data_IF_195581178975
#
_entry.id   IF_195581178975
#
_cell.length_a   1.000
_cell.length_b   1.000
_cell.length_c   1.000
_cell.angle_alpha   90.00
_cell.angle_beta   90.00
_cell.angle_gamma   90.00
#
_symmetry.space_group_name_H-M   'P 1'
#
loop_
_entity.id
_entity.type
_entity.pdbx_description
1 polymer ?
#
# COMPACT_ATOMS: atom_id res chain seq x y z
N UNK A 1 -14.06 -34.64 1.84
CA UNK A 1 -14.03 -33.35 0.83
C UNK A 1 -15.62 -32.72 1.49
N UNK A 2 -15.13 -32.25 2.17
CA UNK A 2 -16.59 -31.62 2.86
C UNK A 2 -16.77 -29.81 2.90
N UNK A 3 -17.66 -29.58 2.10
CA UNK A 3 -17.61 -27.96 1.39
C UNK A 3 -18.42 -27.62 2.64
N UNK A 4 -17.85 -26.67 3.76
CA UNK A 4 -18.52 -25.69 4.29
C UNK A 4 -19.32 -24.66 3.67
N UNK A 5 -19.98 -24.16 4.13
CA UNK A 5 -20.94 -23.20 3.58
C UNK A 5 -21.13 -22.24 4.52
N UNK A 6 -20.58 -20.75 3.75
CA UNK A 6 -20.33 -19.47 5.08
C UNK A 6 -21.83 -19.11 4.61
N UNK A 7 -22.01 -18.95 5.83
CA UNK A 7 -23.62 -17.95 6.38
C UNK A 7 -23.44 -16.16 6.19
N UNK A 8 -23.75 -15.41 5.28
CA UNK A 8 -23.93 -14.09 5.66
C UNK A 8 -24.51 -13.82 7.01
N UNK A 9 -24.05 -13.01 7.69
CA UNK A 9 -24.92 -11.64 8.64
C UNK A 9 -26.21 -11.34 8.40
N UNK A 10 -26.62 -11.00 8.57
CA UNK A 10 -28.20 -10.86 8.32
C UNK A 10 -27.52 -9.04 8.70
N UNK A 11 -28.16 -8.58 7.65
CA UNK A 11 -28.96 -6.92 6.94
C UNK A 11 -29.26 -6.15 7.94
N UNK A 12 -28.65 -5.07 8.80
CA UNK A 12 -29.41 -4.32 10.02
C UNK A 12 -31.03 -3.44 9.31
N UNK A 13 -31.93 -3.60 10.41
CA UNK A 13 -32.94 -2.88 9.54
C UNK A 13 -33.36 -1.99 10.23
N UNK A 14 -33.71 -1.53 8.83
CA UNK A 14 -33.77 0.22 8.28
C UNK A 14 -34.85 0.55 9.23
N UNK A 15 -34.14 1.27 10.45
CA UNK A 15 -35.34 2.16 11.37
C UNK A 15 -36.15 3.15 10.20
N UNK A 16 -36.98 3.10 9.67
CA UNK A 16 -37.99 4.48 9.23
C UNK A 16 -38.26 5.46 10.78
N UNK A 17 -37.62 6.46 10.32
CA UNK A 17 -37.50 7.83 11.18
C UNK A 17 -39.32 7.97 11.37
N UNK A 18 -40.25 7.64 11.84
CA UNK A 18 -41.58 7.83 12.01
C UNK A 18 -41.32 9.61 12.56
N UNK A 19 -42.16 10.19 11.02
CA UNK A 19 -42.34 11.44 11.28
C UNK A 19 -43.76 11.96 12.52
N UNK A 20 -43.62 12.76 13.33
CA UNK A 20 -44.07 13.07 14.47
C UNK A 20 -44.57 14.22 13.71
N UNK A 21 -45.80 14.20 13.51
CA UNK A 21 -47.13 15.82 13.26
C UNK A 21 -47.37 15.67 14.85
N UNK A 22 -47.17 16.86 15.34
CA UNK A 22 -48.30 17.17 16.43
C UNK A 22 -49.55 17.36 16.44
N UNK A 23 -50.67 16.71 16.82
CA UNK A 23 -52.05 17.16 16.23
C UNK A 23 -52.89 18.20 17.08
N UNK A 24 -53.11 19.08 16.24
CA UNK A 24 -53.78 20.11 16.51
C UNK A 24 -55.34 20.33 15.55
N UNK A 25 -56.11 19.51 16.42
CA UNK A 25 -57.47 19.36 16.13
C UNK A 25 -58.49 20.17 16.69
N UNK A 26 -58.38 21.45 16.14
CA UNK A 26 -59.39 21.81 16.81
C UNK A 26 -60.80 21.80 16.43
N UNK A 27 -62.42 21.33 17.16
CA UNK A 27 -63.42 21.52 17.16
C UNK A 27 -63.84 22.57 17.64
N UNK A 28 -65.23 22.98 17.15
CA UNK A 28 -66.08 24.05 16.75
C UNK A 28 -67.03 23.73 17.85
N UNK A 29 -67.11 23.77 19.13
CA UNK A 29 -68.37 23.44 20.35
C UNK A 29 -68.98 24.84 20.27
N UNK A 30 -70.37 24.53 19.62
CA UNK A 30 -70.98 25.83 19.86
C UNK A 30 -71.62 25.66 21.15
N UNK A 31 -72.54 26.75 21.72
CA UNK A 31 -74.08 27.15 22.52
C UNK A 31 -73.55 27.33 24.13
N UNK A 32 -74.51 28.14 24.19
CA UNK A 32 -75.04 29.09 25.40
C UNK A 32 -74.71 29.69 26.60
N UNK A 33 -75.04 30.80 26.77
CA UNK A 33 -75.10 32.10 27.99
C UNK A 33 -75.90 31.36 28.58
N UNK A 34 -75.74 31.92 29.96
CA UNK A 34 -76.13 33.70 30.17
C UNK A 34 -75.37 33.26 31.71
N UNK A 35 -75.39 35.00 32.20
CA UNK A 35 -75.13 35.87 33.65
C UNK A 35 -74.12 35.21 34.73
N UNK A 36 -73.78 36.31 34.80
CA UNK A 36 -73.49 37.05 36.27
C UNK A 36 -72.24 38.29 36.30
N UNK A 37 -73.15 39.30 36.76
CA UNK A 37 -72.57 40.49 37.36
C UNK A 37 -71.44 40.72 38.43
N UNK A 38 -70.29 41.25 37.95
CA UNK A 38 -68.91 41.15 38.72
C UNK A 38 -68.79 43.14 38.21
N UNK A 39 -69.22 43.81 38.39
CA UNK A 39 -68.47 45.11 38.94
C UNK A 39 -67.69 45.72 39.45
N UNK A 40 -66.30 45.73 38.36
CA UNK A 40 -64.94 46.98 38.97
C UNK A 40 -64.47 47.61 37.69
N UNK A 41 -65.01 48.38 37.26
CA UNK A 41 -64.38 49.69 37.86
C UNK A 41 -63.19 49.70 37.63
N UNK A 42 -62.79 49.86 35.83
CA UNK A 42 -62.85 51.21 35.74
C UNK A 42 -62.08 52.13 36.18
N UNK A 43 -60.40 51.76 34.98
CA UNK A 43 -59.59 52.43 34.29
C UNK A 43 -58.78 51.83 33.07
N UNK A 44 -59.58 51.07 32.46
CA UNK A 44 -58.42 50.79 31.30
C UNK A 44 -59.27 50.69 29.62
N UNK A 45 -60.00 51.49 29.90
CA UNK A 45 -60.74 51.90 28.37
C UNK A 45 -60.21 53.23 27.69
N UNK A 46 -58.97 53.45 27.50
CA UNK A 46 -58.53 54.14 26.37
C UNK A 46 -57.87 53.76 25.42
N UNK A 47 -58.40 53.14 23.82
CA UNK A 47 -58.13 52.61 23.13
C UNK A 47 -56.46 53.55 23.02
N UNK A 48 -56.27 54.29 22.82
CA UNK A 48 -55.21 55.11 22.45
C UNK A 48 -54.54 54.79 23.55
N UNK A 49 -54.38 54.21 25.07
CA UNK A 49 -53.35 54.37 25.58
C UNK A 49 -53.11 52.99 25.62
N UNK A 50 -53.94 52.19 25.13
CA UNK A 50 -53.68 50.20 25.18
C UNK A 50 -52.76 49.91 23.65
N UNK A 51 -53.20 50.63 22.99
CA UNK A 51 -52.11 50.60 21.52
C UNK A 51 -50.71 51.15 21.81
N UNK A 52 -50.05 52.71 22.76
CA UNK A 52 -49.05 53.09 23.49
C UNK A 52 -48.76 51.75 24.11
N UNK A 53 -49.29 50.98 25.14
CA UNK A 53 -48.99 50.32 25.70
C UNK A 53 -48.10 48.86 25.22
N UNK A 54 -48.98 48.44 23.98
CA UNK A 54 -48.03 47.37 22.85
C UNK A 54 -47.65 47.57 22.38
N UNK A 55 -47.49 49.26 21.96
CA UNK A 55 -45.82 49.62 21.36
C UNK A 55 -44.94 49.86 22.06
N UNK A 56 -44.76 49.78 23.36
CA UNK A 56 -43.35 49.99 23.90
C UNK A 56 -43.00 48.15 24.87
N UNK A 57 -44.12 47.50 24.72
CA UNK A 57 -44.14 45.95 25.12
C UNK A 57 -43.48 45.30 23.80
N UNK A 58 -44.06 46.26 22.61
CA UNK A 58 -43.08 45.27 21.20
C UNK A 58 -41.57 45.53 21.08
N UNK A 59 -41.97 47.05 21.66
CA UNK A 59 -40.22 47.77 21.31
C UNK A 59 -39.20 46.95 22.48
N UNK A 60 -39.54 47.07 23.91
CA UNK A 60 -39.33 46.35 24.56
C UNK A 60 -38.49 44.87 24.27
N UNK A 61 -39.30 44.16 23.88
CA UNK A 61 -39.41 42.67 23.33
C UNK A 61 -38.16 42.73 22.03
N UNK A 62 -38.08 43.84 21.21
CA UNK A 62 -36.94 43.93 20.28
C UNK A 62 -35.77 44.19 21.04
N UNK A 63 -35.92 44.88 21.29
CA UNK A 63 -34.61 44.93 22.49
C UNK A 63 -34.10 43.82 23.11
N UNK A 64 -34.79 43.14 24.15
CA UNK A 64 -34.76 42.13 24.29
C UNK A 64 -33.83 40.57 23.81
N UNK A 65 -34.98 40.76 22.23
CA UNK A 65 -34.05 40.03 21.10
C UNK A 65 -32.64 40.03 20.51
N UNK A 66 -32.89 41.38 20.48
CA UNK A 66 -31.67 41.96 19.51
C UNK A 66 -30.17 42.02 20.87
N UNK A 67 -30.61 41.88 22.07
CA UNK A 67 -29.83 41.98 23.18
C UNK A 67 -29.00 40.74 23.20
N UNK A 68 -30.13 39.35 23.14
CA UNK A 68 -29.91 37.77 22.93
C UNK A 68 -28.57 37.55 22.00
N UNK A 69 -29.34 38.04 20.63
CA UNK A 69 -28.77 37.71 19.62
C UNK A 69 -27.75 38.17 19.52
N UNK A 70 -27.27 39.39 20.12
CA UNK A 70 -25.94 40.23 20.22
C UNK A 70 -24.68 39.72 21.01
N UNK A 71 -25.40 38.78 22.46
CA UNK A 71 -25.18 37.65 22.88
C UNK A 71 -24.47 36.52 22.63
N UNK A 72 -24.92 35.72 21.90
CA UNK A 72 -24.90 34.85 21.12
C UNK A 72 -24.32 34.70 20.21
N UNK A 73 -23.82 35.94 19.28
CA UNK A 73 -23.11 36.44 18.29
C UNK A 73 -21.29 35.71 18.48
N UNK A 74 -21.17 36.26 19.89
CA UNK A 74 -19.66 35.91 19.94
C UNK A 74 -19.35 34.42 20.70
N UNK A 75 -20.37 33.32 21.31
CA UNK A 75 -20.11 32.21 21.27
C UNK A 75 -20.36 30.87 20.24
N UNK A 76 -20.59 31.66 19.26
CA UNK A 76 -20.54 30.79 17.58
C UNK A 76 -19.08 30.64 17.34
N UNK A 77 -18.00 31.71 17.49
CA UNK A 77 -16.61 32.39 17.04
C UNK A 77 -15.59 31.62 18.01
N UNK A 78 -16.02 31.10 19.51
CA UNK A 78 -15.12 30.15 20.45
C UNK A 78 -15.21 28.74 19.81
N UNK A 79 -15.98 28.17 19.05
CA UNK A 79 -16.10 27.05 19.03
C UNK A 79 -15.38 27.03 17.35
N UNK A 80 -15.03 28.26 16.49
CA UNK A 80 -14.59 27.37 15.50
C UNK A 80 -13.21 27.69 15.81
N UNK A 81 -12.63 27.75 16.86
CA UNK A 81 -11.11 28.08 17.47
C UNK A 81 -10.51 27.06 17.65
N UNK A 82 -11.42 26.00 18.05
CA UNK A 82 -11.51 24.68 19.14
C UNK A 82 -11.22 23.78 17.97
N UNK A 83 -11.99 23.98 16.56
CA UNK A 83 -12.27 22.53 15.08
C UNK A 83 -10.82 23.13 14.67
N UNK A 84 -9.86 24.38 14.89
CA UNK A 84 -9.25 24.94 14.02
C UNK A 84 -7.80 24.26 14.62
N UNK A 85 -7.58 24.60 16.10
CA UNK A 85 -6.63 24.39 17.17
C UNK A 85 -6.57 22.54 17.09
N UNK A 86 -7.63 22.20 17.18
CA UNK A 86 -7.81 20.42 17.19
C UNK A 86 -7.19 19.98 15.74
N UNK A 87 -7.70 20.93 14.40
CA UNK A 87 -6.86 19.94 13.01
C UNK A 87 -5.61 20.44 13.02
N UNK A 88 -4.97 21.58 13.81
CA UNK A 88 -3.46 22.01 13.66
C UNK A 88 -2.93 20.42 14.48
N UNK A 89 -3.57 20.30 15.98
CA UNK A 89 -2.82 19.19 16.49
C UNK A 89 -2.62 18.09 15.66
N UNK A 90 -4.23 17.96 15.23
CA UNK A 90 -3.79 16.32 14.14
C UNK A 90 -3.02 16.50 13.47
N UNK A 91 -2.71 17.25 12.10
CA UNK A 91 -1.52 17.34 11.40
C UNK A 91 -0.28 17.03 12.21
N UNK A 92 0.30 17.95 13.31
CA UNK A 92 1.43 18.10 14.01
C UNK A 92 1.77 16.61 14.51
N UNK A 93 0.84 15.98 14.84
CA UNK A 93 1.17 14.72 15.05
C UNK A 93 1.50 13.80 14.08
N UNK A 94 0.29 14.09 12.66
CA UNK A 94 0.67 12.93 12.09
C UNK A 94 2.62 13.54 11.07
N UNK A 95 2.60 14.91 11.23
CA UNK A 95 4.08 15.02 10.88
C UNK A 95 5.20 14.05 11.76
N UNK A 96 4.72 13.97 13.48
CA UNK A 96 5.59 13.44 14.61
C UNK A 96 5.45 11.88 13.96
N UNK A 97 4.95 11.03 12.67
CA UNK A 97 4.61 9.93 12.28
C UNK A 97 5.77 9.80 11.31
N UNK A 98 5.90 10.74 10.47
CA UNK A 98 6.41 10.82 9.41
C UNK A 98 7.64 11.17 9.66
N UNK A 99 8.48 12.08 10.72
CA UNK A 99 9.27 12.00 11.15
C UNK A 99 9.93 10.73 11.50
N UNK A 100 9.10 9.96 12.71
CA UNK A 100 9.68 9.03 13.26
C UNK A 100 9.87 7.83 12.06
N UNK A 101 9.44 7.73 11.38
CA UNK A 101 9.59 6.77 10.04
C UNK A 101 11.54 7.17 9.38
N UNK A 102 11.37 8.56 9.33
CA UNK A 102 12.14 9.17 8.59
C UNK A 102 13.55 8.96 9.62
N UNK A 103 13.26 9.24 10.62
CA UNK A 103 14.39 9.13 11.61
C UNK A 103 14.97 7.66 11.83
N UNK A 104 13.98 7.26 12.19
CA UNK A 104 14.38 5.43 12.44
C UNK A 104 15.09 5.24 10.75
N UNK A 105 14.60 5.25 9.93
CA UNK A 105 14.85 4.90 8.22
C UNK A 105 16.93 5.64 8.54
N UNK A 106 17.12 6.43 9.27
CA UNK A 106 18.17 7.65 8.92
C UNK A 106 19.16 6.70 9.49
N UNK A 107 19.06 6.37 10.44
CA UNK A 107 19.56 5.93 11.90
C UNK A 107 20.29 4.38 11.54
N UNK A 108 19.50 4.14 10.64
CA UNK A 108 19.35 2.01 10.44
C UNK A 108 18.53 1.66 11.75
N UNK A 109 17.93 2.43 12.35
CA UNK A 109 16.59 1.68 13.26
C UNK A 109 15.75 0.41 12.49
N UNK A 110 15.94 -0.41 13.08
CA UNK A 110 15.49 -1.54 12.30
C UNK A 110 14.31 -2.94 13.70
N UNK A 111 15.26 -2.48 15.03
CA UNK A 111 14.63 -3.63 15.81
C UNK A 111 13.99 -2.85 16.92
N UNK A 112 13.19 -3.09 17.56
CA UNK A 112 12.29 -2.77 18.83
C UNK A 112 12.95 -2.11 19.75
N UNK A 113 14.44 -2.19 19.90
CA UNK A 113 15.08 -2.11 21.18
C UNK A 113 15.87 -0.89 20.85
N UNK A 114 16.38 -0.14 19.25
CA UNK A 114 16.32 1.02 18.80
C UNK A 114 15.91 1.49 18.90
N UNK A 115 14.60 1.31 18.09
CA UNK A 115 13.06 1.86 18.18
C UNK A 115 12.67 2.65 19.62
N UNK A 116 12.93 2.10 20.71
CA UNK A 116 12.84 2.59 22.27
C UNK A 116 13.47 3.87 22.21
N UNK A 117 14.55 4.28 21.42
CA UNK A 117 14.99 5.84 21.43
C UNK A 117 14.25 6.60 20.86
N UNK A 118 13.33 6.32 20.20
CA UNK A 118 11.71 7.20 19.55
C UNK A 118 11.19 7.44 21.16
N UNK A 119 11.16 7.28 21.93
CA UNK A 119 9.92 7.66 23.40
C UNK A 119 10.32 8.71 24.24
N UNK A 120 9.69 9.56 24.09
CA UNK A 120 10.49 10.82 24.91
C UNK A 120 10.58 11.80 23.80
N UNK A 121 10.75 11.46 22.36
CA UNK A 121 11.62 12.40 21.41
C UNK A 121 10.62 13.46 21.00
N UNK A 122 10.96 14.71 21.30
CA UNK A 122 10.04 15.94 21.43
C UNK A 122 10.06 17.05 19.82
N UNK A 123 10.03 17.47 18.73
CA UNK A 123 9.93 18.61 18.15
C UNK A 123 9.13 19.52 17.89
N UNK A 124 9.24 20.84 17.67
CA UNK A 124 8.33 22.17 17.84
C UNK A 124 8.16 21.87 15.70
N UNK A 125 6.84 22.77 15.68
CA UNK A 125 6.92 22.63 14.62
C UNK A 125 5.60 24.02 13.98
N UNK A 126 6.30 24.72 13.87
CA UNK A 126 5.48 25.83 13.86
C UNK A 126 5.16 26.79 15.42
N UNK A 127 3.74 26.74 15.24
CA UNK A 127 3.21 27.18 16.09
C UNK A 127 2.97 25.89 17.92
N UNK A 128 3.16 24.73 17.23
CA UNK A 128 3.29 23.45 18.08
C UNK A 128 4.08 22.52 18.55
N UNK A 129 3.98 21.30 18.83
CA UNK A 129 5.16 20.25 19.13
C UNK A 129 4.68 19.03 19.09
N UNK A 130 5.11 18.01 18.78
CA UNK A 130 4.63 16.37 18.92
C UNK A 130 5.48 16.14 19.86
N UNK A 131 5.28 14.79 20.51
CA UNK A 131 5.77 14.18 20.98
C UNK A 131 5.92 12.57 20.71
N UNK A 132 6.40 11.62 20.89
CA UNK A 132 6.94 10.55 20.39
C UNK A 132 7.37 9.23 21.69
N UNK A 133 6.29 8.41 21.41
CA UNK A 133 6.45 6.78 22.40
C UNK A 133 6.17 5.43 21.39
N UNK A 134 7.09 5.04 20.97
CA UNK A 134 7.08 3.78 20.98
C UNK A 134 6.83 2.73 22.25
N UNK A 135 6.35 1.92 21.95
CA UNK A 135 5.80 0.53 22.55
C UNK A 135 6.11 -0.66 22.46
N UNK A 136 7.03 -1.94 22.69
CA UNK A 136 6.46 -2.91 22.09
C UNK A 136 6.39 -4.12 23.21
N UNK A 137 5.35 -3.90 23.71
CA UNK A 137 4.98 -4.14 25.15
C UNK A 137 3.17 -4.77 24.90
N UNK A 138 3.15 -6.13 25.20
CA UNK A 138 1.60 -6.50 24.79
C UNK A 138 0.71 -5.26 26.01
N UNK A 139 -0.10 -4.69 25.72
CA UNK A 139 -1.04 -5.34 24.70
C UNK A 139 -0.58 -4.82 23.39
N UNK A 140 -0.02 -3.19 22.74
CA UNK A 140 0.53 -3.15 22.31
C UNK A 140 1.81 -3.05 21.74
N UNK A 141 2.07 -4.28 21.13
CA UNK A 141 3.26 -4.52 20.31
C UNK A 141 3.36 -3.39 19.25
N UNK A 142 4.78 -3.61 18.86
CA UNK A 142 5.10 -2.27 17.88
C UNK A 142 4.06 -1.62 17.24
N UNK A 143 4.02 -0.80 18.67
CA UNK A 143 2.77 0.59 18.02
C UNK A 143 3.81 2.03 18.82
N UNK A 144 3.78 2.85 17.65
CA UNK A 144 4.25 4.23 17.25
C UNK A 144 2.72 5.26 18.06
N UNK A 145 3.17 6.13 18.79
CA UNK A 145 2.28 6.85 19.42
C UNK A 145 2.90 8.42 19.06
N UNK A 146 2.31 8.92 17.90
CA UNK A 146 2.43 10.47 17.78
C UNK A 146 1.75 11.15 18.79
N UNK A 147 2.17 12.58 19.55
CA UNK A 147 0.82 13.36 20.00
C UNK A 147 1.40 14.52 19.89
N UNK A 148 0.83 15.15 19.22
CA UNK A 148 0.97 16.43 18.60
C UNK A 148 -0.05 17.33 19.56
N UNK A 149 1.03 18.42 20.06
CA UNK A 149 -0.04 19.55 20.93
C UNK A 149 0.39 21.38 20.25
N UNK A 150 -1.08 21.90 21.04
CA UNK A 150 -1.02 23.46 20.41
C UNK A 150 -0.97 24.05 21.28
N UNK A 151 0.09 24.79 22.09
CA UNK A 151 -0.01 25.33 23.49
C UNK A 151 -0.60 26.26 23.52
N UNK A 152 -0.99 26.95 22.06
CA UNK A 152 -1.72 28.47 22.49
C UNK A 152 -3.83 27.76 21.86
N UNK A 153 -4.15 27.26 22.75
CA UNK A 153 -5.49 26.56 22.61
C UNK A 153 -5.74 25.18 23.21
N UNK A 154 -4.81 24.77 23.97
CA UNK A 154 -4.92 23.16 24.70
C UNK A 154 -5.31 22.10 23.77
N UNK A 155 -4.93 22.69 22.83
CA UNK A 155 -5.44 21.50 22.05
C UNK A 155 -4.20 20.09 21.61
N UNK A 156 -4.80 18.73 22.03
CA UNK A 156 -4.43 17.91 22.07
C UNK A 156 -4.68 17.00 20.91
N UNK A 157 -3.94 15.83 20.26
CA UNK A 157 -4.31 15.14 19.27
C UNK A 157 -3.29 13.96 19.14
N UNK A 158 -3.64 12.54 19.36
CA UNK A 158 -2.33 11.40 18.99
C UNK A 158 -3.26 10.94 17.58
N UNK A 159 -1.93 10.23 17.22
CA UNK A 159 -2.61 9.19 16.18
C UNK A 159 -1.12 8.08 16.53
N UNK A 160 -2.06 6.89 16.38
CA UNK A 160 -1.13 5.70 17.11
C UNK A 160 -1.11 4.83 15.50
N UNK A 161 0.06 4.17 15.20
CA UNK A 161 0.75 3.19 14.87
C UNK A 161 1.18 1.99 14.21
N UNK A 162 0.16 0.75 14.69
CA UNK A 162 0.49 -0.61 14.63
C UNK A 162 1.34 -0.95 13.67
N UNK A 163 2.16 -1.78 14.13
CA UNK A 163 3.40 -2.86 12.90
C UNK A 163 4.15 -1.35 12.73
N UNK A 164 4.75 -0.91 13.42
CA UNK A 164 5.40 0.43 12.85
C UNK A 164 6.68 0.13 12.54
N UNK A 165 7.17 -0.95 12.91
CA UNK A 165 8.77 -1.75 11.96
C UNK A 165 8.35 -2.13 10.59
N UNK A 166 7.12 -2.16 10.01
CA UNK A 166 7.03 -2.25 8.52
C UNK A 166 6.64 -1.34 7.84
N UNK A 167 6.54 0.05 8.20
CA UNK A 167 6.70 1.57 7.43
C UNK A 167 8.38 1.60 7.14
N UNK A 168 9.01 0.78 8.30
CA UNK A 168 10.96 0.88 8.12
C UNK A 168 11.33 -0.11 7.18
N UNK A 169 10.62 -1.08 6.63
CA UNK A 169 11.24 -2.04 5.32
C UNK A 169 10.78 -1.41 4.19
N UNK A 170 12.18 -1.07 3.48
CA UNK A 170 12.49 -1.05 2.56
C UNK A 170 12.99 -1.82 1.56
N UNK A 171 12.57 -2.16 0.15
CA UNK A 171 13.19 -2.73 -0.55
C UNK A 171 13.57 -2.21 -1.93
N UNK A 172 15.19 -2.67 -1.80
CA UNK A 172 15.83 -2.06 -2.97
C UNK A 172 16.25 -2.33 -4.52
N UNK A 173 16.28 -2.25 -5.20
CA UNK A 173 17.17 -3.14 -6.31
C UNK A 173 18.61 -3.05 -6.09
N UNK A 174 19.43 -3.77 -6.42
CA UNK A 174 20.71 -4.15 -5.82
C UNK A 174 21.92 -4.09 -7.30
N UNK A 175 21.30 -5.00 -7.59
CA UNK A 175 21.88 -5.58 -8.82
C UNK A 175 21.55 -6.29 -10.03
N UNK A 176 22.36 -6.89 -10.88
CA UNK A 176 21.85 -8.02 -11.84
C UNK A 176 23.20 -8.61 -12.44
N UNK A 177 23.45 -10.07 -12.70
CA UNK A 177 23.97 -10.89 -13.60
C UNK A 177 23.47 -11.31 -14.54
N UNK A 178 24.06 -11.61 -15.74
CA UNK A 178 23.42 -12.86 -16.80
C UNK A 178 24.60 -13.59 -17.22
N UNK A 179 24.09 -14.89 -18.18
CA UNK A 179 25.10 -15.35 -18.58
C UNK A 179 23.85 -15.78 -19.86
N UNK A 180 24.19 -15.62 -21.44
CA UNK A 180 25.14 -14.66 -21.93
C UNK A 180 24.59 -13.06 -20.98
N UNK A 181 25.33 -12.10 -21.32
CA UNK A 181 25.01 -10.47 -21.19
C UNK A 181 24.35 -10.37 -22.57
N UNK A 182 23.28 -8.96 -22.54
CA UNK A 182 22.29 -9.34 -23.98
C UNK A 182 23.29 -9.19 -24.97
N UNK A 183 22.53 -9.48 -25.91
CA UNK A 183 23.26 -9.81 -27.42
C UNK A 183 24.53 -10.92 -27.39
N UNK A 184 24.82 -11.41 -26.26
CA UNK A 184 25.53 -12.28 -26.26
C UNK A 184 25.19 -13.88 -26.69
N UNK A 185 26.24 -14.91 -27.34
CA UNK A 185 25.69 -16.14 -27.41
C UNK A 185 26.02 -17.20 -25.65
N UNK A 186 25.34 -18.02 -25.70
CA UNK A 186 25.55 -19.38 -24.97
C UNK A 186 24.73 -20.70 -24.91
N UNK A 187 25.57 -21.61 -25.04
CA UNK A 187 25.27 -22.96 -25.41
C UNK A 187 25.53 -23.21 -24.01
N UNK A 188 26.68 -23.56 -22.70
CA UNK A 188 27.12 -24.29 -21.99
C UNK A 188 25.45 -24.58 -20.93
N UNK A 189 25.78 -25.64 -20.44
CA UNK A 189 24.94 -26.82 -20.02
C UNK A 189 26.07 -27.36 -18.82
N UNK A 190 26.17 -27.23 -17.75
CA UNK A 190 25.21 -25.90 -16.48
C UNK A 190 25.76 -24.61 -17.23
N UNK A 191 25.11 -23.69 -17.13
CA UNK A 191 24.84 -22.27 -17.22
C UNK A 191 25.49 -21.73 -15.85
N UNK A 192 26.56 -20.87 -15.66
CA UNK A 192 26.63 -20.65 -14.63
C UNK A 192 26.91 -19.06 -14.44
N UNK A 193 25.87 -18.43 -13.61
CA UNK A 193 26.22 -16.93 -13.66
C UNK A 193 27.10 -16.52 -12.45
N UNK A 194 27.95 -15.52 -12.73
CA UNK A 194 28.95 -14.41 -11.77
C UNK A 194 27.84 -13.88 -11.31
N UNK A 195 27.78 -14.22 -9.52
CA UNK A 195 27.06 -13.35 -8.47
C UNK A 195 27.27 -11.29 -8.74
N UNK A 196 26.66 -10.42 -8.85
CA UNK A 196 26.47 -9.28 -8.78
C UNK A 196 27.52 -9.22 -7.11
N UNK A 197 28.83 -8.18 -7.45
CA UNK A 197 30.06 -8.02 -6.43
C UNK A 197 29.10 -6.94 -5.15
N UNK A 198 29.87 -7.37 -3.67
CA UNK A 198 29.20 -7.07 -2.51
C UNK A 198 27.61 -6.78 -2.57
N UNK A 199 27.01 -7.79 -2.67
CA UNK A 199 25.83 -8.61 -1.73
C UNK A 199 26.65 -8.77 -0.45
N UNK A 200 25.05 -8.26 0.37
CA UNK A 200 25.23 -8.26 1.92
C UNK A 200 24.07 -9.48 2.08
N UNK A 201 24.59 -9.93 3.33
CA UNK A 201 23.97 -10.89 4.07
C UNK A 201 22.71 -10.84 4.17
N UNK A 202 21.78 -11.45 3.64
CA UNK A 202 19.88 -11.22 3.62
C UNK A 202 19.69 -10.61 2.17
N UNK A 203 20.63 -10.33 1.40
CA UNK A 203 19.93 -10.39 0.02
C UNK A 203 18.80 -10.91 -0.63
N UNK A 204 17.73 -10.55 -1.00
CA UNK A 204 16.81 -11.71 -1.95
C UNK A 204 17.57 -11.94 -3.16
N UNK A 205 18.35 -13.45 -3.68
CA UNK A 205 18.74 -13.64 -4.75
C UNK A 205 17.33 -14.34 -5.52
N UNK A 206 16.97 -13.81 -6.83
CA UNK A 206 15.92 -14.66 -7.72
C UNK A 206 17.02 -14.76 -8.98
N UNK A 207 17.20 -16.71 -9.47
CA UNK A 207 18.13 -16.25 -10.40
C UNK A 207 16.68 -16.76 -11.77
N UNK A 208 16.63 -16.15 -13.07
CA UNK A 208 14.98 -16.57 -13.99
C UNK A 208 15.99 -17.24 -15.18
N UNK A 209 15.64 -18.51 -15.36
CA UNK A 209 16.90 -19.60 -16.02
C UNK A 209 15.71 -19.67 -17.45
N UNK A 210 16.01 -19.66 -18.55
CA UNK A 210 14.97 -19.70 -19.75
C UNK A 210 15.87 -20.77 -21.21
N UNK A 211 15.52 -21.63 -21.34
CA UNK A 211 15.58 -22.83 -22.35
C UNK A 211 14.93 -22.76 -23.54
N UNK A 212 15.43 -22.71 -25.08
CA UNK A 212 14.47 -22.86 -26.19
C UNK A 212 14.36 -24.21 -26.28
N UNK A 213 13.85 -24.89 -25.73
CA UNK A 213 13.24 -26.80 -25.76
C UNK A 213 12.26 -27.09 -25.35
N UNK A 214 11.43 -27.83 -25.99
CA UNK A 214 10.10 -28.89 -25.92
C UNK A 214 10.02 -29.85 -24.76
N UNK A 215 11.33 -30.29 -24.29
CA UNK A 215 11.11 -31.02 -22.95
C UNK A 215 11.92 -30.80 -21.87
N UNK A 216 12.87 -30.08 -21.92
CA UNK A 216 14.14 -30.20 -21.13
C UNK A 216 13.36 -29.29 -19.52
N UNK A 217 13.87 -30.50 -18.67
CA UNK A 217 13.69 -30.05 -17.20
C UNK A 217 14.77 -28.64 -16.82
N UNK A 218 14.68 -27.29 -16.27
CA UNK A 218 15.24 -26.76 -15.95
C UNK A 218 15.61 -26.85 -14.39
N UNK A 219 16.83 -26.79 -13.69
CA UNK A 219 17.11 -27.08 -12.30
C UNK A 219 18.22 -26.81 -12.20
N UNK A 220 18.46 -26.57 -10.54
CA UNK A 220 19.92 -25.28 -9.59
C UNK A 220 20.72 -26.94 -10.16
N UNK A 221 22.01 -26.41 -10.49
CA UNK A 221 23.46 -27.42 -11.06
C UNK A 221 24.13 -27.30 -9.74
N UNK A 222 24.95 -26.17 -9.32
CA UNK A 222 25.78 -25.62 -8.54
C UNK A 222 24.61 -24.44 -7.96
N UNK A 223 24.96 -24.82 -6.28
CA UNK A 223 23.96 -23.98 -5.59
C UNK A 223 25.39 -22.62 -5.26
N UNK A 224 26.30 -22.47 -5.23
CA UNK A 224 27.25 -21.47 -4.59
C UNK A 224 27.05 -21.64 -3.22
N UNK A 225 26.88 -22.39 -2.50
CA UNK A 225 26.52 -22.37 -1.40
C UNK A 225 25.47 -21.81 -0.73
N UNK A 226 23.91 -21.89 -1.37
CA UNK A 226 23.16 -21.15 -0.91
C UNK A 226 21.94 -22.29 -1.07
N UNK A 227 20.94 -21.91 -0.14
CA UNK A 227 19.73 -22.86 -0.25
C UNK A 227 18.85 -22.61 -1.51
N UNK A 228 18.43 -23.14 -2.40
CA UNK A 228 17.65 -21.99 -3.56
C UNK A 228 16.21 -23.18 -3.09
N UNK A 229 15.01 -22.22 -3.25
CA UNK A 229 13.59 -22.63 -3.76
C UNK A 229 13.32 -22.97 -5.13
N UNK A 230 12.61 -23.60 -5.64
CA UNK A 230 12.51 -23.45 -6.96
C UNK A 230 10.98 -23.66 -7.49
N UNK A 231 10.56 -22.70 -7.98
CA UNK A 231 9.11 -22.33 -8.67
C UNK A 231 8.79 -23.11 -8.88
N UNK A 232 7.25 -23.04 -9.78
CA UNK A 232 7.06 -24.33 -11.03
C UNK A 232 7.65 -23.67 -12.17
N UNK A 233 8.11 -24.73 -12.85
CA UNK A 233 8.60 -24.57 -14.71
C UNK A 233 6.93 -24.22 -15.03
N UNK A 234 7.28 -22.80 -16.38
CA UNK A 234 6.25 -22.87 -17.19
C UNK A 234 6.81 -23.37 -18.43
N UNK A 235 6.01 -24.62 -19.02
CA UNK A 235 6.33 -25.15 -20.40
C UNK A 235 5.07 -24.23 -21.36
N UNK A 236 6.14 -23.92 -22.49
CA UNK A 236 5.56 -23.34 -23.96
C UNK A 236 6.18 -24.20 -24.63
N UNK A 237 5.43 -24.56 -26.12
CA UNK A 237 6.14 -25.34 -27.14
C UNK A 237 7.91 -25.35 -27.49
N UNK A 238 8.19 -24.21 -27.20
CA UNK A 238 9.76 -23.74 -27.29
C UNK A 238 10.53 -23.10 -26.78
N UNK A 239 9.61 -22.72 -25.51
CA UNK A 239 10.00 -21.54 -24.47
C UNK A 239 9.83 -22.07 -23.49
N UNK A 240 10.82 -22.51 -22.29
CA UNK A 240 11.02 -22.76 -20.72
C UNK A 240 11.11 -22.10 -20.29
N UNK A 241 10.74 -21.30 -18.92
CA UNK A 241 11.14 -20.52 -17.77
C UNK A 241 10.65 -21.33 -16.81
N UNK A 242 11.74 -20.86 -15.83
CA UNK A 242 11.87 -21.44 -14.29
C UNK A 242 12.41 -19.84 -13.44
N UNK A 243 11.76 -19.94 -12.19
CA UNK A 243 12.78 -19.27 -11.55
C UNK A 243 12.78 -19.77 -9.96
N UNK A 244 14.59 -19.48 -9.52
CA UNK A 244 14.85 -20.18 -8.27
C UNK A 244 14.80 -18.86 -7.72
N UNK A 245 14.96 -19.34 -6.22
CA UNK A 245 15.31 -17.88 -5.31
C UNK A 245 16.46 -18.30 -3.93
N UNK A 246 16.35 -17.47 -3.69
CA UNK A 246 16.80 -17.87 -2.03
C UNK A 246 17.31 -16.38 -1.39
N UNK A 247 17.70 -16.53 -0.02
CA UNK A 247 18.16 -15.57 0.68
C UNK A 247 19.96 -15.92 0.82
N UNK A 248 20.83 -14.44 -0.12
CA UNK A 248 22.15 -14.59 0.48
C UNK A 248 22.49 -14.68 1.72
N UNK A 249 23.26 -15.74 2.04
CA UNK A 249 24.07 -15.91 3.07
C UNK A 249 25.21 -15.31 3.73
N UNK A 250 25.48 -14.55 2.87
CA UNK A 250 26.90 -13.18 2.93
C UNK A 250 27.91 -13.73 2.22
N UNK A 251 27.70 -15.34 1.98
CA UNK A 251 29.58 -15.87 0.78
C UNK A 251 29.03 -16.52 -0.42
N UNK A 252 29.81 -16.85 -1.26
CA UNK A 252 29.58 -17.29 -2.58
C UNK A 252 30.66 -18.42 -2.32
N UNK A 253 30.35 -20.04 -2.34
CA UNK A 253 30.95 -20.96 -2.48
C UNK A 253 31.51 -20.87 -4.32
N UNK A 254 32.91 -21.47 -4.64
CA UNK A 254 33.06 -21.97 -5.16
C UNK A 254 32.80 -23.44 -5.12
N UNK A 255 31.74 -23.82 -7.00
CA UNK A 255 31.98 -23.05 -7.93
C UNK A 255 30.09 -21.88 -8.09
N UNK A 256 30.46 -20.95 -8.71
CA UNK A 256 29.48 -20.03 -8.95
C UNK A 256 27.99 -20.76 -9.22
N UNK A 257 26.93 -20.11 -8.57
CA UNK A 257 25.87 -20.60 -8.99
C UNK A 257 25.39 -20.96 -10.35
N UNK A 258 24.88 -22.15 -10.44
CA UNK A 258 24.62 -22.59 -11.85
C UNK A 258 23.17 -23.74 -12.29
N UNK A 259 22.79 -23.14 -13.65
CA UNK A 259 21.29 -23.96 -14.07
C UNK A 259 21.71 -24.68 -15.17
N UNK A 260 21.61 -26.02 -14.61
CA UNK A 260 21.29 -27.26 -16.01
C UNK A 260 20.27 -27.31 -16.89
N UNK A 261 20.10 -27.28 -17.93
CA UNK A 261 19.31 -27.62 -19.10
C UNK A 261 19.22 -29.03 -19.63
N UNK A 262 18.21 -29.67 -20.17
CA UNK A 262 17.94 -30.82 -20.75
C UNK A 262 18.61 -31.07 -21.79
N UNK A 263 18.81 -29.99 -22.71
CA UNK A 263 19.28 -29.80 -24.08
C UNK A 263 20.89 -28.19 -23.56
N UNK A 264 21.35 -28.35 -25.33
CA UNK A 264 22.72 -27.45 -24.86
C UNK A 264 22.73 -26.09 -26.53
N UNK A 265 21.23 -26.18 -26.19
CA UNK A 265 20.98 -25.04 -28.06
C UNK A 265 20.86 -23.81 -27.71
N UNK A 266 20.37 -23.11 -26.58
CA UNK A 266 20.44 -22.02 -25.73
C UNK A 266 19.68 -22.00 -24.71
N UNK A 267 20.28 -20.92 -24.00
CA UNK A 267 20.24 -21.07 -22.69
C UNK A 267 20.79 -19.45 -21.88
N UNK A 268 19.98 -19.07 -21.26
CA UNK A 268 19.58 -17.40 -20.90
C UNK A 268 19.38 -18.07 -18.77
N UNK A 269 20.25 -17.40 -18.21
CA UNK A 269 20.14 -17.59 -16.88
C UNK A 269 20.79 -15.88 -16.46
N UNK A 270 19.47 -14.95 -15.76
CA UNK A 270 19.67 -13.82 -15.27
C UNK A 270 19.08 -13.91 -13.82
N UNK A 271 20.17 -13.41 -12.98
CA UNK A 271 20.14 -13.12 -11.13
C UNK A 271 19.97 -11.85 -11.27
N UNK A 272 18.75 -11.76 -10.22
CA UNK A 272 18.51 -10.13 -9.81
C UNK A 272 18.72 -10.32 -8.44
N UNK A 273 19.12 -9.47 -8.14
CA UNK A 273 19.16 -9.14 -6.40
C UNK A 273 18.73 -7.91 -5.97
N UNK A 274 17.80 -8.37 -5.01
CA UNK A 274 16.99 -7.25 -3.80
C UNK A 274 17.65 -6.87 -2.59
N UNK A 275 17.69 -5.94 -2.35
CA UNK A 275 18.21 -5.88 -0.67
C UNK A 275 17.26 -4.91 0.25
N UNK A 276 16.74 -6.10 1.05
CA UNK A 276 15.96 -5.26 2.12
C UNK A 276 16.97 -4.53 2.96
N UNK A 277 16.08 -2.69 3.48
CA UNK A 277 16.64 -2.38 4.27
C UNK A 277 17.34 -2.94 5.64
N UNK A 278 16.88 -3.90 5.93
CA UNK A 278 17.53 -4.41 7.69
C UNK A 278 18.23 -6.00 7.15
N UNK A 279 19.36 -6.09 7.12
CA UNK A 279 20.04 -7.41 6.87
C UNK A 279 19.34 -8.58 7.53
N UNK A 280 18.78 -8.37 8.41
CA UNK A 280 18.30 -9.70 9.48
C UNK A 280 17.03 -9.84 9.03
N UNK A 281 16.40 -9.46 7.99
CA UNK A 281 14.95 -9.44 7.08
C UNK A 281 15.48 -11.35 6.43
N UNK A 282 14.27 -12.02 6.71
CA UNK A 282 13.98 -13.26 6.04
C UNK A 282 12.96 -13.26 4.70
N UNK A 283 13.57 -13.34 3.87
CA UNK A 283 12.31 -13.62 2.39
C UNK A 283 11.59 -14.70 2.33
N UNK A 284 9.79 -14.25 2.08
CA UNK A 284 8.77 -15.38 2.15
C UNK A 284 8.20 -14.85 0.99
N UNK A 285 7.01 -15.70 0.40
CA UNK A 285 6.55 -15.91 -0.62
C UNK A 285 5.10 -14.53 -0.63
N UNK A 286 5.25 -13.61 -0.39
CA UNK A 286 3.85 -12.98 -0.17
C UNK A 286 2.62 -13.62 -1.00
N UNK A 287 2.70 -13.82 -2.03
CA UNK A 287 1.54 -14.46 -3.04
C UNK A 287 2.34 -15.25 -4.15
N UNK A 288 1.28 -16.96 -4.25
CA UNK A 288 2.62 -17.45 -4.91
C UNK A 288 2.47 -16.82 -6.55
N UNK A 289 3.69 -18.07 -7.11
CA UNK A 289 3.69 -17.86 -8.62
C UNK A 289 2.38 -18.13 -9.23
N UNK A 290 2.33 -17.28 -10.33
CA UNK A 290 1.49 -17.27 -10.97
C UNK A 290 2.27 -17.40 -12.43
N UNK A 291 1.92 -18.57 -13.53
CA UNK A 291 2.58 -18.56 -14.63
C UNK A 291 1.76 -18.65 -15.76
N UNK A 292 2.29 -18.75 -16.89
CA UNK A 292 1.53 -19.12 -18.06
C UNK A 292 2.33 -18.53 -19.37
N UNK A 293 1.53 -19.21 -20.55
CA UNK A 293 1.85 -19.29 -22.29
C UNK A 293 1.12 -17.88 -22.65
N UNK A 294 1.95 -17.29 -23.65
CA UNK A 294 1.17 -16.43 -24.48
C UNK A 294 1.46 -16.98 -25.74
N UNK A 295 0.67 -16.52 -26.86
CA UNK A 295 0.78 -16.77 -28.48
C UNK A 295 1.26 -15.65 -29.07
N UNK A 296 2.21 -15.62 -30.27
CA UNK A 296 2.21 -14.57 -30.57
C UNK A 296 1.16 -13.29 -30.86
N UNK A 297 1.77 -12.53 -30.35
CA UNK A 297 1.25 -11.07 -29.50
C UNK A 297 0.70 -10.73 -31.05
N UNK A 298 -0.36 -10.36 -31.75
CA UNK A 298 -0.48 -8.81 -32.98
C UNK A 298 0.22 -7.51 -32.74
N UNK A 299 0.70 -6.85 -33.68
CA UNK A 299 0.95 -5.53 -33.71
C UNK A 299 -0.07 -4.59 -32.62
N UNK A 300 0.41 -4.20 -31.67
CA UNK A 300 1.71 -3.33 -31.42
C UNK A 300 3.21 -4.91 -30.97
N UNK A 301 2.23 -6.17 -30.54
CA UNK A 301 2.81 -7.41 -29.68
C UNK A 301 3.40 -6.90 -28.45
N UNK A 302 1.89 -6.49 -27.71
CA UNK A 302 2.18 -6.61 -26.25
C UNK A 302 1.51 -7.82 -25.58
N UNK A 303 2.22 -7.83 -24.84
CA UNK A 303 2.41 -9.31 -23.69
C UNK A 303 2.27 -8.56 -22.50
N UNK A 304 0.83 -8.87 -21.98
CA UNK A 304 0.13 -8.61 -20.56
C UNK A 304 0.15 -9.21 -19.76
N UNK A 305 1.24 -9.29 -18.69
CA UNK A 305 0.81 -10.20 -17.47
C UNK A 305 -0.59 -9.40 -16.33
N UNK A 306 -1.56 -10.68 -16.24
CA UNK A 306 -2.11 -9.75 -15.09
C UNK A 306 -1.67 -9.85 -14.00
N UNK A 307 -2.37 -8.41 -13.22
CA UNK A 307 -2.20 -8.68 -11.64
C UNK A 307 -2.14 -9.51 -10.94
N UNK A 308 -1.27 -9.35 -9.55
CA UNK A 308 -1.41 -10.18 -8.63
C UNK A 308 -2.06 -9.68 -7.23
N UNK A 309 -2.74 -10.07 -6.04
CA UNK A 309 -3.08 -9.07 -5.02
C UNK A 309 -2.23 -9.59 -3.95
N UNK A 310 -0.98 -8.36 -3.76
CA UNK A 310 -0.05 -8.41 -2.42
C UNK A 310 -0.96 -8.47 -1.07
N UNK A 311 -0.90 -9.41 -0.82
CA UNK A 311 -1.34 -9.50 1.31
C UNK A 311 -0.14 -8.36 2.39
N UNK A 312 0.51 -8.15 1.49
CA UNK A 312 1.74 -7.57 2.68
C UNK A 312 2.06 -5.96 2.27
N UNK A 313 2.07 -5.07 3.06
CA UNK A 313 2.67 -3.29 2.83
C UNK A 313 4.24 -3.95 2.09
N UNK A 314 4.75 -2.95 1.73
CA UNK A 314 5.97 -3.18 1.30
C UNK A 314 6.49 -4.40 0.43
N UNK A 315 5.54 -5.02 0.14
CA UNK A 315 5.74 -6.24 -0.96
C UNK A 315 6.57 -6.00 -2.54
N UNK A 316 7.27 -7.24 -2.50
CA UNK A 316 8.29 -6.89 -3.93
C UNK A 316 7.12 -7.90 -4.75
N UNK A 317 6.71 -7.37 -5.78
CA UNK A 317 5.93 -7.91 -6.81
C UNK A 317 7.04 -7.91 -8.38
N UNK A 318 7.57 -9.48 -8.48
CA UNK A 318 8.76 -9.60 -9.92
C UNK A 318 7.82 -10.35 -11.01
N UNK A 319 7.85 -10.07 -11.99
CA UNK A 319 7.36 -10.15 -13.17
C UNK A 319 8.87 -10.83 -14.55
N UNK A 320 8.25 -11.38 -15.03
CA UNK A 320 8.90 -11.92 -16.28
C UNK A 320 8.51 -12.51 -17.20
N UNK A 321 9.07 -12.10 -18.89
CA UNK A 321 8.94 -12.43 -20.14
C UNK A 321 9.71 -13.20 -20.47
N UNK A 322 9.51 -14.41 -21.20
CA UNK A 322 10.60 -15.53 -22.10
C UNK A 322 9.84 -15.85 -23.61
N UNK A 323 10.56 -15.34 -24.37
CA UNK A 323 10.34 -15.68 -26.13
C UNK A 323 11.30 -16.34 -26.67
N UNK A 324 10.83 -16.89 -27.42
CA UNK A 324 11.36 -18.74 -28.15
C UNK A 324 11.85 -17.76 -29.25
N UNK A 325 12.51 -16.19 -28.75
CA UNK A 325 13.11 -15.33 -30.00
C UNK A 325 14.00 -14.53 -29.33
N UNK A 326 14.94 -13.85 -30.05
CA UNK A 326 15.95 -12.60 -29.55
C UNK A 326 14.92 -11.42 -29.72
N UNK A 327 13.66 -11.41 -30.12
CA UNK A 327 13.29 -10.25 -29.39
C UNK A 327 13.62 -9.25 -28.99
N UNK A 328 13.68 -7.91 -29.12
CA UNK A 328 14.00 -7.04 -28.30
C UNK A 328 12.56 -6.40 -27.76
N UNK A 329 12.56 -5.80 -26.39
CA UNK A 329 11.63 -5.71 -25.49
C UNK A 329 11.26 -4.09 -25.54
N UNK A 330 10.50 -3.16 -25.65
CA UNK A 330 10.36 -1.86 -25.78
C UNK A 330 9.81 -1.35 -24.69
N UNK A 331 8.63 -0.67 -24.18
CA UNK A 331 8.10 0.19 -23.54
C UNK A 331 7.64 -0.65 -22.41
N UNK A 332 8.01 -0.07 -21.36
CA UNK A 332 7.46 -1.05 -19.70
C UNK A 332 5.95 -0.36 -19.27
N UNK A 333 5.08 -1.03 -18.31
CA UNK A 333 3.99 -0.03 -18.10
C UNK A 333 4.22 0.96 -16.95
N UNK A 334 3.52 1.83 -16.58
CA UNK A 334 3.92 2.46 -15.78
C UNK A 334 3.56 2.44 -14.46
N UNK A 335 4.54 3.01 -13.66
CA UNK A 335 4.42 2.28 -12.08
C UNK A 335 5.21 1.33 -12.36
N UNK A 336 5.77 0.61 -13.05
CA UNK A 336 6.85 -0.62 -12.59
C UNK A 336 8.17 -0.31 -13.35
N UNK A 337 8.89 -0.92 -12.87
CA UNK A 337 10.64 -0.86 -12.99
C UNK A 337 11.53 -2.11 -13.70
N UNK A 338 12.05 -1.79 -14.58
CA UNK A 338 13.34 -3.06 -15.27
C UNK A 338 14.35 -3.26 -14.49
N UNK A 339 14.72 -4.59 -14.04
CA UNK A 339 15.92 -4.13 -12.94
C UNK A 339 16.80 -5.16 -14.05
N UNK A 340 18.20 -4.41 -14.27
CA UNK A 340 18.93 -4.50 -15.10
C UNK A 340 19.13 -3.96 -16.25
N UNK A 341 19.61 -4.74 -17.05
CA UNK A 341 18.97 -4.65 -18.37
C UNK A 341 17.99 -4.55 -19.16
N UNK A 342 17.28 -3.80 -20.04
CA UNK A 342 16.17 -3.85 -20.53
C UNK A 342 15.64 -5.24 -21.06
N UNK A 343 16.35 -5.93 -21.49
CA UNK A 343 16.13 -7.38 -22.07
C UNK A 343 17.41 -7.96 -21.77
N UNK A 344 17.44 -9.59 -22.04
CA UNK A 344 18.52 -10.48 -22.44
C UNK A 344 17.95 -11.24 -23.49
N UNK A 345 19.14 -11.21 -24.14
CA UNK A 345 18.67 -12.19 -25.68
C UNK A 345 20.27 -12.78 -25.73
N UNK A 346 19.89 -14.05 -26.18
CA UNK A 346 21.02 -14.87 -26.55
C UNK A 346 20.83 -15.53 -28.05
N UNK A 347 21.82 -15.13 -28.70
CA UNK A 347 21.55 -15.32 -30.28
C UNK A 347 22.68 -16.20 -30.63
N UNK A 348 23.10 -17.55 -29.77
CA UNK A 348 23.06 -18.69 -30.43
C UNK A 348 22.37 -19.68 -30.69
N UNK A 349 22.66 -20.12 -32.07
CA UNK A 349 22.13 -21.63 -32.42
C UNK A 349 20.24 -20.84 -32.84
N UNK A 350 19.51 -21.42 -31.49
CA UNK A 350 18.08 -20.79 -32.14
C UNK A 350 17.90 -20.26 -30.99
N UNK A 351 18.05 -18.54 -31.35
CA UNK A 351 17.61 -17.58 -31.16
C UNK A 351 16.54 -17.41 -29.44
N UNK A 352 17.01 -16.91 -28.55
CA UNK A 352 15.92 -16.57 -27.01
C UNK A 352 15.58 -15.45 -26.51
N UNK A 353 14.76 -14.85 -26.28
CA UNK A 353 15.40 -13.00 -25.05
C UNK A 353 14.36 -13.65 -24.29
N UNK A 354 14.21 -12.77 -22.82
CA UNK A 354 13.61 -12.46 -22.17
C UNK A 354 14.27 -11.02 -21.25
N UNK A 355 12.86 -10.77 -20.82
CA UNK A 355 12.89 -9.34 -19.85
C UNK A 355 12.22 -9.58 -18.91
N UNK A 356 12.18 -8.46 -17.62
CA UNK A 356 11.93 -8.91 -16.26
C UNK A 356 11.34 -7.45 -16.07
N UNK A 357 10.61 -7.35 -15.01
CA UNK A 357 9.89 -6.00 -14.21
C UNK A 357 9.97 -6.31 -12.73
N UNK A 358 9.65 -5.23 -11.72
CA UNK A 358 9.38 -5.18 -10.21
C UNK A 358 8.67 -3.92 -9.99
N UNK A 359 7.89 -4.11 -9.27
CA UNK A 359 7.67 -3.16 -8.64
C UNK A 359 7.49 -3.71 -6.79
N UNK A 360 7.54 -2.31 -6.19
CA UNK A 360 7.61 -2.39 -4.59
C UNK A 360 6.27 -1.57 -4.18
N UNK A 361 5.45 -2.48 -3.61
CA UNK A 361 4.06 -2.79 -3.24
C UNK A 361 4.36 -1.10 -1.85
N UNK A 362 3.69 -0.20 -2.03
CA UNK A 362 3.75 0.78 -0.86
C UNK A 362 2.50 0.38 -0.01
N UNK A 363 1.74 0.14 -0.70
CA UNK A 363 0.23 -0.56 0.23
C UNK A 363 0.04 -2.09 -0.69
N UNK A 364 -0.17 -2.95 0.57
CA UNK A 364 -0.73 -4.33 0.31
C UNK A 364 -2.18 -4.04 -1.27
N UNK A 365 -2.39 -5.10 -1.86
CA UNK A 365 -3.50 -4.52 -2.93
C UNK A 365 -3.10 -5.22 -4.16
N UNK A 366 -3.62 -4.85 -5.24
CA UNK A 366 -3.54 -5.13 -6.42
C UNK A 366 -2.22 -4.71 -7.45
N UNK A 367 -1.25 -5.26 -7.80
CA UNK A 367 -0.30 -5.17 -8.82
C UNK A 367 -0.18 -3.85 -9.46
N UNK A 368 -1.94 -4.03 -10.12
CA UNK A 368 -2.09 -3.46 -11.62
C UNK A 368 -1.51 -4.21 -12.61
N UNK A 369 -2.23 -4.60 -13.85
CA UNK A 369 -1.36 -5.04 -14.99
C UNK A 369 -0.07 -4.91 -15.27
N UNK A 370 0.67 -5.68 -15.89
CA UNK A 370 2.33 -5.34 -16.40
C UNK A 370 2.09 -6.03 -17.89
N UNK A 371 3.14 -4.93 -18.55
CA UNK A 371 3.17 -5.22 -19.89
C UNK A 371 4.26 -4.50 -20.80
N UNK A 372 4.92 -5.04 -21.55
CA UNK A 372 5.87 -5.14 -22.47
C UNK A 372 5.61 -5.45 -23.92
N UNK A 373 6.16 -4.75 -24.96
CA UNK A 373 6.04 -5.11 -26.35
C UNK A 373 7.27 -5.78 -26.84
N UNK A 374 7.27 -6.83 -27.48
CA UNK A 374 8.31 -7.50 -28.41
C UNK A 374 8.21 -6.48 -29.29
N UNK A 375 9.71 -5.86 -29.38
CA UNK A 375 9.57 -4.86 -30.45
C UNK A 375 10.79 -4.64 -31.87
N UNK A 376 11.44 -6.33 -32.45
CA UNK A 376 11.75 -6.02 -33.19
C UNK A 376 11.01 -7.70 -33.86
N UNK A 377 11.21 -8.18 -35.00
CA UNK A 377 11.52 -9.53 -35.30
C UNK A 377 9.81 -10.30 -35.42
N UNK A 378 8.90 -9.77 -34.88
CA UNK A 378 7.75 -10.52 -34.78
C UNK A 378 6.64 -10.37 -33.50
N UNK A 379 5.55 -10.97 -33.83
CA UNK A 379 4.75 -11.32 -31.86
C UNK A 379 5.66 -12.74 -32.44
N UNK A 380 6.17 -13.10 -30.93
CA UNK A 380 6.29 -14.58 -30.76
C UNK A 380 5.74 -15.21 -29.59
N UNK A 381 5.08 -16.55 -29.55
CA UNK A 381 4.98 -17.28 -28.35
C UNK A 381 6.02 -16.92 -27.16
N UNK A 382 5.37 -17.36 -25.95
CA UNK A 382 6.13 -17.54 -25.05
C UNK A 382 5.55 -18.01 -23.34
N UNK A 383 6.93 -17.58 -22.36
CA UNK A 383 5.71 -18.05 -20.68
C UNK A 383 6.31 -16.75 -20.38
N UNK A 384 5.24 -16.54 -19.34
CA UNK A 384 5.40 -15.38 -18.67
C UNK A 384 5.43 -16.19 -17.04
N UNK A 385 5.57 -15.20 -16.07
CA UNK A 385 5.50 -15.59 -14.88
C UNK A 385 5.52 -14.01 -13.50
N UNK A 386 4.66 -14.12 -12.98
CA UNK A 386 4.46 -13.20 -11.79
C UNK A 386 4.76 -13.72 -10.27
N UNK A 387 5.04 -12.92 -9.27
CA UNK A 387 5.11 -13.53 -7.99
C UNK A 387 5.30 -12.66 -7.01
N UNK A 388 5.47 -12.70 -5.69
CA UNK A 388 5.56 -11.04 -5.27
C UNK A 388 6.01 -11.85 -3.76
N UNK A 389 7.12 -11.39 -3.42
CA UNK A 389 7.86 -11.63 -2.23
C UNK A 389 7.47 -10.60 -0.58
N UNK A 390 7.55 -10.99 0.57
CA UNK A 390 7.86 -9.89 1.73
C UNK A 390 9.22 -10.46 2.10
N UNK A 391 9.16 -9.64 2.86
CA UNK A 391 10.63 -8.92 3.64
C UNK A 391 10.03 -8.96 5.51
N UNK A 392 10.19 -10.41 6.16
CA UNK A 392 9.77 -10.31 7.68
C UNK A 392 10.87 -10.24 8.44
N UNK A 393 10.51 -9.16 9.39
CA UNK A 393 11.71 -9.05 10.50
C UNK A 393 11.73 -10.55 11.46
N UNK A 394 12.70 -10.78 12.01
CA UNK A 394 12.05 -12.45 12.89
C UNK A 394 12.84 -11.63 14.41
#
# INVERSE_FOLDING_TARGET
>A
MMIQKTHNPPSPPLSKSGMISPPFGLRPRAVSDPESKGRLGGILYNPRGLSVLFLVIAMMLMVSIGYVFSYLIPTKQKSVSLTISSNQAFFIAQSGVEFAVRYANGNGWTTPAELAGLTGMTRNLGAGRFTLTYTNTSPNLDTLTSVGEVPVGTARRSIRVSNFTSFLMEITYFGSASTPADNGTNTANPTAVVPPGSMQAGDLVLMIAQARDSTATIAISSTGGQSWTSETQQNQANCRIRLFWCRFNGTWTLPNPSVSFGSVINHIVVMHVFRPSNTSSVWEVDVPQVSGNFAAPPAPRTVTIPEITTITDGALVFAAWASSDDNTWGSLTGGWSTPGSAQYRNTSGADASQTHAYKVMATAGASGNVSKNQATLGGDAGARLIIAFKAVII
#
